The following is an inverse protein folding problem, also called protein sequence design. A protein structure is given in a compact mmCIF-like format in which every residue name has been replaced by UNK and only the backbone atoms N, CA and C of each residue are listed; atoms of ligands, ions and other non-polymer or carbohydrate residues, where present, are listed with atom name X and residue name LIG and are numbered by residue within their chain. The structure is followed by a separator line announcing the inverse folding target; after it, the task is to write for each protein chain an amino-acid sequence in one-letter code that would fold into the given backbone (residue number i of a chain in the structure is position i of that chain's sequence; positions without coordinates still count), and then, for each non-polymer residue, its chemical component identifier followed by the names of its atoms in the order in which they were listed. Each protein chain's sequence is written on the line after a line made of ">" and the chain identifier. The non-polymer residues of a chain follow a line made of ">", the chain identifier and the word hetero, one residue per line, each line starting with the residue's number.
data_IF_693442437523
#
_entry.id   IF_693442437523
#
_cell.length_a   1.000
_cell.length_b   1.000
_cell.length_c   1.000
_cell.angle_alpha   90.00
_cell.angle_beta   90.00
_cell.angle_gamma   90.00
#
_symmetry.space_group_name_H-M   'P 1'
#
loop_
_entity.id
_entity.type
_entity.pdbx_description
1 polymer ?
#
# COMPACT_ATOMS: atom_id res chain seq x y z
N UNK A 1 39.90 -18.45 -35.01
CA UNK A 1 38.30 -18.06 -33.99
C UNK A 1 38.59 -17.71 -32.76
N UNK A 2 38.70 -16.47 -32.72
CA UNK A 2 38.56 -15.81 -30.93
C UNK A 2 38.07 -14.81 -30.82
N UNK A 3 37.39 -14.18 -31.75
CA UNK A 3 36.63 -12.30 -31.77
C UNK A 3 35.43 -12.31 -31.63
N UNK A 4 34.58 -13.47 -31.78
CA UNK A 4 33.17 -12.75 -31.65
C UNK A 4 32.60 -12.81 -30.49
N UNK A 5 33.20 -14.02 -29.81
CA UNK A 5 32.50 -14.25 -28.48
C UNK A 5 32.75 -13.23 -27.40
N UNK A 6 33.57 -12.49 -27.75
CA UNK A 6 34.28 -11.25 -26.56
C UNK A 6 32.88 -10.03 -26.83
N UNK A 7 32.33 -9.60 -27.81
CA UNK A 7 31.82 -9.09 -28.45
C UNK A 7 30.40 -9.04 -27.92
N UNK A 8 30.11 -9.64 -27.98
CA UNK A 8 28.24 -10.53 -27.74
C UNK A 8 28.26 -10.07 -25.94
N UNK A 9 29.33 -10.36 -25.05
CA UNK A 9 29.83 -10.33 -23.72
C UNK A 9 29.33 -9.10 -23.09
N UNK A 10 29.88 -7.52 -24.12
CA UNK A 10 30.25 -6.63 -23.73
C UNK A 10 28.20 -6.08 -24.08
N UNK A 11 28.56 -5.90 -25.32
CA UNK A 11 26.88 -5.69 -25.67
C UNK A 11 25.87 -6.11 -24.37
N UNK A 12 25.57 -7.08 -23.81
CA UNK A 12 24.88 -7.90 -23.35
C UNK A 12 24.94 -7.02 -21.70
N UNK A 13 26.78 -6.89 -21.22
CA UNK A 13 26.21 -6.28 -19.88
C UNK A 13 25.93 -4.44 -20.25
N UNK A 14 26.04 -3.86 -21.83
CA UNK A 14 25.80 -2.37 -21.58
C UNK A 14 24.04 -2.09 -21.42
N UNK A 15 23.58 -3.04 -22.29
CA UNK A 15 22.22 -3.36 -22.27
C UNK A 15 21.44 -3.88 -20.69
N UNK A 16 21.81 -4.25 -19.97
CA UNK A 16 21.49 -4.64 -18.47
C UNK A 16 21.39 -3.30 -17.93
N UNK A 17 22.53 -2.94 -17.45
CA UNK A 17 22.68 -1.12 -16.93
C UNK A 17 21.69 -0.32 -17.44
N UNK A 18 21.02 -0.10 -18.48
CA UNK A 18 20.22 0.53 -18.81
C UNK A 18 18.29 0.89 -18.52
N UNK A 19 17.79 -0.39 -17.60
CA UNK A 19 16.52 -0.55 -17.76
C UNK A 19 15.91 -0.90 -16.40
N UNK A 20 17.06 -0.83 -15.45
CA UNK A 20 16.67 -0.91 -13.63
C UNK A 20 16.89 0.71 -13.31
N UNK A 21 15.77 1.61 -13.40
CA UNK A 21 15.59 2.43 -12.90
C UNK A 21 15.25 2.10 -11.71
N UNK A 22 16.44 1.71 -10.62
CA UNK A 22 16.00 0.87 -9.11
C UNK A 22 15.08 2.57 -8.50
N UNK A 23 14.59 2.22 -8.10
CA UNK A 23 13.28 2.32 -6.59
C UNK A 23 14.31 3.40 -6.24
N UNK A 24 14.36 4.71 -5.52
CA UNK A 24 15.19 5.17 -4.50
C UNK A 24 15.54 4.11 -3.24
N UNK A 25 16.57 4.11 -2.72
CA UNK A 25 16.64 3.63 -1.53
C UNK A 25 16.10 4.03 -0.09
N UNK A 26 16.13 5.53 -0.60
CA UNK A 26 15.11 5.68 0.69
C UNK A 26 13.27 5.50 0.88
N UNK A 27 13.12 5.72 -0.51
CA UNK A 27 11.67 4.88 -0.85
C UNK A 27 11.72 3.89 -0.20
N UNK A 28 13.10 2.63 -1.01
CA UNK A 28 12.38 0.82 -0.75
C UNK A 28 12.81 0.92 0.73
N UNK A 29 13.45 1.66 1.77
CA UNK A 29 13.47 1.78 2.90
C UNK A 29 12.16 1.73 3.64
N UNK A 30 11.52 3.24 3.73
CA UNK A 30 10.19 3.21 4.18
C UNK A 30 9.06 2.45 3.31
N UNK A 31 9.12 1.71 2.42
CA UNK A 31 8.02 0.79 2.60
C UNK A 31 8.24 -0.22 2.93
N UNK A 32 10.12 -0.83 3.13
CA UNK A 32 10.21 -2.35 3.71
C UNK A 32 9.52 -2.29 5.12
N UNK A 33 10.51 -0.42 5.68
CA UNK A 33 9.80 -0.49 7.38
C UNK A 33 8.43 -0.28 7.95
N UNK A 34 7.95 0.55 6.68
CA UNK A 34 6.41 0.40 7.03
C UNK A 34 5.57 -0.56 7.95
N UNK A 35 4.82 -0.04 9.12
CA UNK A 35 4.09 -1.66 9.73
C UNK A 35 2.97 -2.45 9.04
N UNK A 36 3.09 -3.80 9.74
CA UNK A 36 2.29 -4.23 9.25
C UNK A 36 0.55 -4.58 10.82
N UNK A 37 -0.25 -4.20 10.07
CA UNK A 37 -1.01 -3.57 10.66
C UNK A 37 -1.72 -4.82 11.54
N UNK A 38 -1.68 -6.13 10.67
CA UNK A 38 -2.11 -7.42 11.54
C UNK A 38 -1.57 -7.63 12.53
N UNK A 39 0.07 -7.79 12.34
CA UNK A 39 1.07 -7.91 13.38
C UNK A 39 1.49 -7.08 14.02
N UNK A 40 1.23 -5.42 14.11
CA UNK A 40 1.92 -4.87 15.15
C UNK A 40 1.07 -3.09 15.38
N UNK A 41 -0.02 -3.39 15.82
CA UNK A 41 -0.88 -2.67 15.98
C UNK A 41 -0.92 -1.08 16.44
N UNK A 42 0.04 -1.34 17.38
CA UNK A 42 1.25 -0.39 18.28
C UNK A 42 1.88 0.60 17.61
N UNK A 43 3.13 0.10 16.59
CA UNK A 43 3.61 0.38 15.48
C UNK A 43 2.66 1.72 14.31
N UNK A 44 1.65 1.21 14.34
CA UNK A 44 0.36 1.42 12.97
C UNK A 44 -0.22 2.66 13.94
N UNK A 45 -0.04 2.76 15.03
CA UNK A 45 -0.81 3.56 15.95
C UNK A 45 -0.01 4.28 17.22
N UNK A 46 1.04 4.71 17.42
CA UNK A 46 1.90 4.82 18.44
C UNK A 46 1.30 5.93 19.27
N UNK A 47 0.21 6.90 18.50
CA UNK A 47 -0.35 7.79 19.67
C UNK A 47 -1.01 6.98 20.96
N UNK A 48 -1.22 7.88 22.30
CA UNK A 48 -1.97 7.11 23.27
C UNK A 48 -3.50 8.02 23.47
N UNK A 49 -3.91 6.88 23.51
CA UNK A 49 -5.19 7.36 23.56
C UNK A 49 -6.21 5.85 23.70
N UNK A 50 -7.81 5.69 23.63
CA UNK A 50 -8.83 5.45 23.98
C UNK A 50 -9.14 4.41 22.58
N UNK A 51 -8.65 3.27 21.72
CA UNK A 51 -8.92 2.75 20.66
C UNK A 51 -10.22 2.16 20.36
N UNK A 52 -11.42 2.46 19.87
CA UNK A 52 -12.50 1.62 19.69
C UNK A 52 -12.43 0.16 19.57
N UNK A 53 -11.36 -0.24 18.59
CA UNK A 53 -11.29 -1.51 17.73
C UNK A 53 -10.24 -2.08 18.58
N UNK A 54 -10.43 -3.39 18.89
CA UNK A 54 -9.49 -4.31 18.97
C UNK A 54 -8.12 -4.36 17.96
N UNK A 55 -8.69 -4.57 16.45
CA UNK A 55 -7.70 -4.76 15.22
C UNK A 55 -8.10 -3.18 14.63
N UNK A 56 -7.24 -3.02 13.82
CA UNK A 56 -7.63 -1.54 12.98
C UNK A 56 -7.45 -2.34 11.64
N UNK A 57 -8.03 -0.96 10.94
CA UNK A 57 -7.67 -1.08 9.61
C UNK A 57 -6.92 0.41 8.66
N UNK A 58 -6.75 0.66 9.61
CA UNK A 58 -5.92 2.07 9.87
C UNK A 58 -4.27 2.14 10.41
N UNK A 59 -3.62 1.98 9.44
CA UNK A 59 -1.76 2.81 9.62
C UNK A 59 -1.31 4.02 9.94
N UNK A 60 -1.24 4.81 10.62
CA UNK A 60 -0.67 5.93 10.60
C UNK A 60 0.38 5.94 11.42
N UNK A 61 1.55 5.72 11.30
CA UNK A 61 2.89 5.39 12.01
C UNK A 61 3.36 6.81 12.69
N UNK A 62 3.23 7.72 11.46
CA UNK A 62 3.70 9.43 11.74
C UNK A 62 2.30 9.77 12.91
N UNK A 63 1.56 9.43 13.34
CA UNK A 63 0.64 10.09 13.83
C UNK A 63 -0.06 11.34 13.70
N UNK A 64 -0.58 11.23 11.89
CA UNK A 64 -0.59 12.34 10.91
C UNK A 64 -2.51 12.90 12.02
N UNK A 65 -3.03 11.54 12.28
CA UNK A 65 -4.70 11.67 12.32
C UNK A 65 -4.65 12.00 14.25
N UNK A 66 -5.69 12.43 14.79
CA UNK A 66 -5.40 12.18 16.08
C UNK A 66 -6.52 10.89 16.23
N UNK A 67 -6.19 9.93 17.46
CA UNK A 67 -7.22 9.36 18.15
C UNK A 67 -8.68 9.39 17.89
N UNK A 68 -9.41 10.18 17.71
CA UNK A 68 -10.80 10.33 17.26
C UNK A 68 -11.11 10.19 16.11
N UNK A 69 -9.95 10.80 14.50
CA UNK A 69 -10.45 10.47 13.45
C UNK A 69 -9.76 8.96 13.25
N UNK A 70 -9.09 8.36 13.70
CA UNK A 70 -8.61 6.69 13.77
C UNK A 70 -9.96 6.30 13.62
N UNK A 71 -10.88 6.17 14.89
CA UNK A 71 -11.90 5.35 15.34
C UNK A 71 -12.67 5.62 14.57
N UNK A 72 -12.99 6.98 14.05
CA UNK A 72 -14.18 7.55 12.56
C UNK A 72 -14.13 7.03 11.66
N UNK A 73 -12.40 6.40 11.31
CA UNK A 73 -12.32 5.56 10.03
C UNK A 73 -12.47 4.55 10.23
N UNK A 74 -12.02 3.79 11.10
CA UNK A 74 -12.26 2.43 11.63
C UNK A 74 -13.53 2.36 11.60
N UNK A 75 -14.50 2.38 12.64
CA UNK A 75 -16.22 2.86 12.52
C UNK A 75 -16.16 2.36 10.94
N UNK A 76 -16.23 3.21 10.20
CA UNK A 76 -16.49 3.26 8.47
C UNK A 76 -15.73 2.23 8.00
N UNK A 77 -14.77 1.85 7.80
CA UNK A 77 -13.71 0.55 7.35
C UNK A 77 -14.64 -0.52 8.15
N UNK A 78 -14.84 -0.41 9.07
CA UNK A 78 -15.63 -1.89 9.93
C UNK A 78 -16.94 -1.96 9.43
N UNK A 79 -17.54 -0.59 9.25
CA UNK A 79 -18.91 -1.05 8.67
C UNK A 79 -18.94 -1.56 7.36
N UNK A 80 -18.08 -0.96 6.27
CA UNK A 80 -18.18 -1.27 4.84
C UNK A 80 -18.08 -2.73 5.23
N UNK A 81 -17.17 -3.51 5.32
CA UNK A 81 -16.73 -5.33 5.65
C UNK A 81 -17.92 -5.88 6.29
N UNK A 82 -18.55 -5.46 7.36
CA UNK A 82 -20.04 -6.10 7.46
C UNK A 82 -21.42 -6.07 6.61
N UNK A 83 -21.27 -4.94 6.13
CA UNK A 83 -22.52 -4.29 5.33
C UNK A 83 -22.42 -4.31 3.63
N UNK A 84 -21.29 -4.21 3.22
CA UNK A 84 -21.34 -4.23 1.98
C UNK A 84 -21.33 -5.69 1.43
N UNK A 85 -22.25 -6.30 0.20
CA UNK A 85 -22.84 -6.99 -0.19
C UNK A 85 -22.68 -8.43 0.81
N UNK A 86 -23.23 -7.81 2.26
CA UNK A 86 -23.51 -9.14 3.20
C UNK A 86 -24.52 -9.82 2.23
N UNK A 87 -25.77 -9.52 2.02
CA UNK A 87 -27.04 -10.36 1.53
C UNK A 87 -26.59 -11.10 0.25
N UNK A 88 -25.32 -10.83 -0.29
CA UNK A 88 -24.82 -11.77 -1.35
C UNK A 88 -24.06 -12.67 -0.87
N UNK A 89 -24.21 -14.06 -1.74
CA UNK A 89 -22.98 -15.24 -1.26
C UNK A 89 -21.76 -14.77 -0.88
N UNK A 90 -20.78 -15.49 0.19
CA UNK A 90 -20.04 -14.50 0.97
C UNK A 90 -18.31 -14.32 0.12
N UNK A 91 -18.30 -15.28 -1.05
CA UNK A 91 -17.27 -15.32 -2.12
C UNK A 91 -18.09 -15.40 -4.02
N UNK A 92 -18.81 -14.37 -4.10
CA UNK A 92 -19.36 -13.70 -5.53
C UNK A 92 -18.54 -12.73 -5.73
N UNK A 93 -17.61 -13.37 -6.72
CA UNK A 93 -16.66 -12.19 -7.43
C UNK A 93 -16.95 -10.70 -7.92
N UNK A 94 -18.69 -10.87 -8.31
CA UNK A 94 -19.28 -10.21 -9.09
C UNK A 94 -19.94 -8.62 -7.85
N UNK A 95 -19.67 -9.52 -6.42
CA UNK A 95 -20.60 -8.40 -5.34
C UNK A 95 -19.47 -8.75 -4.46
N UNK A 96 -18.29 -8.44 -4.36
CA UNK A 96 -17.19 -8.89 -3.29
C UNK A 96 -17.49 -8.07 -1.80
N UNK A 97 -17.20 -8.87 -0.69
CA UNK A 97 -17.30 -8.06 0.31
C UNK A 97 -16.16 -7.26 0.58
N UNK A 98 -15.94 -6.08 0.85
CA UNK A 98 -14.87 -5.65 0.55
C UNK A 98 -14.23 -5.57 1.96
N UNK A 99 -12.53 -5.54 2.13
CA UNK A 99 -12.25 -5.56 3.19
C UNK A 99 -10.66 -4.26 2.68
N UNK A 100 -11.03 -3.07 3.43
CA UNK A 100 -10.23 -1.97 2.88
C UNK A 100 -9.28 -1.55 3.97
N UNK A 101 -8.41 -1.62 3.93
CA UNK A 101 -6.98 -1.30 4.61
C UNK A 101 -6.43 0.32 4.14
N UNK A 102 -6.09 1.09 4.88
CA UNK A 102 -6.30 2.44 4.58
C UNK A 102 -4.03 2.55 5.59
N UNK A 103 -3.06 3.22 4.71
CA UNK A 103 -1.94 3.20 4.67
C UNK A 103 -1.75 4.86 4.65
N UNK A 104 -1.38 6.00 5.63
CA UNK A 104 -0.98 6.91 5.66
C UNK A 104 0.30 7.75 5.89
N UNK A 105 1.17 7.97 5.21
CA UNK A 105 2.23 8.46 5.03
C UNK A 105 2.09 10.02 5.46
N UNK A 106 3.39 10.58 5.82
CA UNK A 106 3.42 12.29 5.71
C UNK A 106 3.67 12.50 4.19
N UNK A 107 4.60 11.69 3.66
CA UNK A 107 5.15 11.57 2.34
C UNK A 107 5.36 10.30 2.04
N UNK A 108 5.98 10.33 0.61
CA UNK A 108 6.43 9.48 0.11
C UNK A 108 8.37 10.00 -0.41
N UNK A 109 8.91 8.94 0.13
CA UNK A 109 10.31 8.98 0.04
C UNK A 109 11.12 9.07 -0.98
N UNK A 110 10.78 10.30 -2.18
CA UNK A 110 11.60 10.05 -3.35
C UNK A 110 11.66 11.28 -3.38
N UNK A 111 13.25 11.13 -4.19
CA UNK A 111 14.10 12.61 -5.06
C UNK A 111 13.15 13.24 -5.82
N UNK A 112 12.49 14.87 -5.76
CA UNK A 112 11.60 15.30 -6.69
C UNK A 112 11.36 14.69 -8.14
N UNK A 113 10.44 13.84 -8.15
CA UNK A 113 10.21 13.28 -9.03
C UNK A 113 8.97 14.16 -9.92
N UNK A 114 7.84 13.86 -10.90
CA UNK A 114 7.18 13.87 -11.92
C UNK A 114 6.27 13.35 -11.32
N UNK A 115 5.14 13.86 -11.46
CA UNK A 115 3.56 13.45 -10.83
C UNK A 115 3.26 12.21 -11.49
N UNK A 116 3.60 11.46 -12.00
CA UNK A 116 3.76 10.19 -12.88
C UNK A 116 4.48 9.46 -12.22
N UNK A 117 5.97 9.54 -12.19
CA UNK A 117 6.52 8.71 -10.98
C UNK A 117 6.12 8.30 -9.91
N UNK A 118 5.43 9.32 -9.16
CA UNK A 118 5.19 9.49 -8.01
C UNK A 118 3.91 8.65 -7.48
N UNK A 119 2.97 9.04 -8.43
CA UNK A 119 1.55 7.77 -8.56
C UNK A 119 2.24 6.48 -8.70
N UNK A 120 3.43 5.88 -9.39
CA UNK A 120 3.92 5.17 -9.65
C UNK A 120 4.34 4.47 -8.46
N UNK A 121 5.01 5.17 -7.90
CA UNK A 121 6.03 5.01 -6.63
C UNK A 121 4.76 5.04 -5.16
N UNK A 122 3.61 5.34 -5.10
CA UNK A 122 2.66 5.55 -4.56
C UNK A 122 1.68 3.98 -4.59
N UNK A 123 1.51 3.52 -6.02
CA UNK A 123 0.95 2.37 -6.86
C UNK A 123 1.60 1.10 -6.34
N UNK A 124 2.86 1.14 -6.42
CA UNK A 124 3.83 -0.11 -5.84
C UNK A 124 4.12 0.23 -4.38
N UNK A 125 3.97 1.04 -3.64
CA UNK A 125 3.92 0.98 -2.53
C UNK A 125 2.42 0.10 -1.72
N UNK A 126 1.52 0.64 -2.55
CA UNK A 126 0.23 -0.37 -1.58
C UNK A 126 0.39 -1.22 -2.28
N UNK A 127 0.86 -2.05 -3.17
CA UNK A 127 0.94 -3.36 -3.80
C UNK A 127 1.72 -4.07 -2.70
N UNK A 128 2.55 -3.73 -1.99
CA UNK A 128 3.82 -4.44 -1.12
C UNK A 128 3.09 -4.51 0.02
N UNK A 129 2.28 -3.16 0.30
CA UNK A 129 1.57 -3.63 1.43
C UNK A 129 0.18 -4.70 1.52
N UNK A 130 -0.42 -4.67 0.35
CA UNK A 130 -1.22 -5.47 -0.04
C UNK A 130 -0.78 -6.68 0.28
N UNK A 131 0.90 -7.16 0.38
CA UNK A 131 1.26 -8.79 -0.04
C UNK A 131 1.58 -8.57 1.46
N UNK A 132 2.32 -7.82 2.05
CA UNK A 132 2.20 -7.85 3.47
C UNK A 132 1.25 -8.03 4.62
N UNK A 133 0.44 -7.01 4.40
CA UNK A 133 -0.83 -6.87 5.65
C UNK A 133 -1.76 -8.32 5.29
N UNK A 134 -1.88 -8.56 3.94
CA UNK A 134 -2.79 -9.92 3.82
C UNK A 134 -3.55 -9.34 4.39
N UNK A 135 -4.44 -8.35 4.37
CA UNK A 135 -5.61 -8.50 5.23
C UNK A 135 -6.85 -9.61 5.16
N UNK A 136 -7.93 -10.08 6.16
CA UNK A 136 -7.85 -11.10 6.42
C UNK A 136 -9.72 -10.52 5.81
N UNK A 137 -10.11 -12.05 4.72
CA UNK A 137 -10.66 -11.61 3.71
C UNK A 137 -11.90 -12.87 4.15
N UNK A 138 -13.20 -13.09 3.85
CA UNK A 138 -13.98 -14.24 3.68
C UNK A 138 -13.48 -15.06 2.70
N UNK A 139 -12.73 -14.86 1.59
CA UNK A 139 -13.03 -15.87 0.66
C UNK A 139 -11.45 -16.03 0.45
N UNK A 140 -10.92 -17.28 0.17
CA UNK A 140 -9.80 -17.54 -0.48
C UNK A 140 -9.23 -16.09 -1.61
N UNK A 141 -10.27 -15.51 -2.53
CA UNK A 141 -9.75 -14.65 -3.45
C UNK A 141 -9.34 -13.66 -2.61
N UNK A 142 -8.41 -12.92 -3.82
CA UNK A 142 -7.83 -11.55 -3.35
C UNK A 142 -9.04 -10.44 -3.48
N UNK A 143 -9.82 -10.84 -5.02
CA UNK A 143 -11.04 -10.06 -5.60
C UNK A 143 -11.39 -8.99 -4.46
N UNK A 144 -11.28 -8.95 -3.21
CA UNK A 144 -12.33 -7.98 -1.84
C UNK A 144 -11.47 -7.17 -1.16
N UNK A 145 -9.95 -7.81 -1.51
CA UNK A 145 -9.17 -6.69 -0.22
C UNK A 145 -8.73 -5.37 -1.29
N UNK A 146 -8.17 -4.59 -0.74
CA UNK A 146 -8.04 -3.02 -1.11
C UNK A 146 -7.10 -1.87 0.01
N UNK A 147 -5.89 -2.09 -0.49
CA UNK A 147 -5.02 -1.03 -0.19
C UNK A 147 -5.30 0.56 -0.31
N UNK A 148 -5.92 1.36 0.66
CA UNK A 148 -5.39 3.25 0.20
C UNK A 148 -4.36 3.92 0.66
N UNK A 149 -3.27 4.20 0.09
CA UNK A 149 -2.66 4.91 0.43
C UNK A 149 -2.67 6.40 0.41
N UNK A 150 -2.50 7.00 1.46
CA UNK A 150 -2.71 8.55 1.49
C UNK A 150 -1.32 9.09 1.80
N UNK A 151 -0.95 9.89 0.95
CA UNK A 151 -0.13 10.81 1.53
C UNK A 151 0.08 12.50 1.59
N UNK A 152 0.20 12.71 2.59
CA UNK A 152 -0.03 14.61 3.24
C UNK A 152 0.20 15.37 1.77
N UNK A 153 1.73 15.18 1.97
CA UNK A 153 2.56 16.08 1.91
C UNK A 153 2.67 16.18 0.51
N UNK A 154 2.40 15.21 -0.02
CA UNK A 154 2.57 14.90 -1.75
C UNK A 154 1.10 15.10 -2.92
N UNK A 155 -0.27 15.48 -1.72
CA UNK A 155 -1.96 15.28 -2.30
C UNK A 155 -1.87 14.05 -2.64
N UNK A 156 -1.32 12.76 -2.80
CA UNK A 156 -2.13 11.53 -3.22
C UNK A 156 -2.84 10.82 -2.45
N UNK A 157 -3.79 10.78 -3.15
CA UNK A 157 -5.10 9.66 -2.81
C UNK A 157 -5.50 8.80 -4.50
N UNK A 158 -5.21 7.40 -4.18
CA UNK A 158 -5.09 6.65 -4.93
C UNK A 158 -6.78 6.82 -5.92
N UNK A 159 -7.64 7.63 -5.43
CA UNK A 159 -8.23 7.63 -6.01
C UNK A 159 -8.74 8.25 -7.24
N UNK A 160 -7.54 9.26 -7.45
CA UNK A 160 -7.11 9.36 -8.84
C UNK A 160 -6.80 8.42 -9.52
N UNK A 161 -6.12 7.23 -9.49
CA UNK A 161 -5.80 6.50 -10.40
C UNK A 161 -6.47 5.18 -10.87
N UNK A 162 -7.89 5.18 -10.28
CA UNK A 162 -8.91 4.76 -10.63
C UNK A 162 -9.45 4.60 -11.60
N UNK A 163 -9.67 6.25 -12.18
CA UNK A 163 -10.21 6.58 -13.22
C UNK A 163 -9.66 7.38 -14.59
N UNK A 164 -8.52 6.04 -14.99
CA UNK A 164 -7.74 6.54 -16.07
C UNK A 164 -7.59 5.44 -17.13
#
# INVERSE_FOLDING_TARGET
>A
MSSFTLICVFVVNIFVQGLVSSLPEEYETQVKNYPDIIQSKEKCLPQQGNYEFASTLVCDPDGLLSVAQINMLNTKLHHIRTSVNFDKPSCDINNPRPVIGVAIVKKIEVDNMDKDRLLRCAAIFSYRLFDKWNLPSHCHSESGKIILLYSKDDGVDLSDMMYK
#
